data_IF_397434937542
#
_entry.id   IF_397434937542
#
_cell.length_a   1.000
_cell.length_b   1.000
_cell.length_c   1.000
_cell.angle_alpha   90.00
_cell.angle_beta   90.00
_cell.angle_gamma   90.00
#
_symmetry.space_group_name_H-M   'P 1'
#
loop_
_entity.id
_entity.type
_entity.pdbx_description
1 polymer ?
#
# COMPACT_ATOMS: atom_id res chain seq x y z
N UNK A 1 -22.70 5.07 7.53
CA UNK A 1 -21.43 5.22 6.82
C UNK A 1 -20.41 4.18 7.62
N UNK A 2 -19.45 4.03 6.68
CA UNK A 2 -18.13 3.70 7.51
C UNK A 2 -16.44 5.27 6.97
N UNK A 3 -15.96 5.42 7.78
CA UNK A 3 -15.12 6.36 8.11
C UNK A 3 -13.65 5.37 7.66
N UNK A 4 -13.49 4.70 6.59
CA UNK A 4 -11.82 4.35 6.25
C UNK A 4 -10.74 5.65 6.18
N UNK A 5 -9.74 4.99 7.48
CA UNK A 5 -8.53 6.22 7.30
C UNK A 5 -7.14 5.63 7.11
N UNK A 6 -6.32 5.88 6.32
CA UNK A 6 -5.21 4.95 6.14
C UNK A 6 -4.28 6.34 6.78
N UNK A 7 -3.24 6.14 7.90
CA UNK A 7 -2.29 7.38 7.57
C UNK A 7 -0.64 6.63 7.54
N UNK A 8 -0.20 7.37 6.77
CA UNK A 8 0.75 7.20 5.92
C UNK A 8 2.14 8.01 6.43
N UNK A 9 3.32 7.84 6.37
CA UNK A 9 4.29 8.74 6.99
C UNK A 9 4.38 9.97 6.16
N UNK A 10 3.38 10.22 4.81
CA UNK A 10 3.83 11.55 4.16
C UNK A 10 2.61 11.85 3.85
N UNK A 11 1.54 11.25 3.95
CA UNK A 11 0.08 11.52 3.38
C UNK A 11 -0.88 10.51 4.08
N UNK A 12 -1.89 10.96 4.79
CA UNK A 12 -2.68 10.56 4.77
C UNK A 12 -4.24 10.48 4.22
N UNK A 13 -4.57 9.23 4.10
CA UNK A 13 -5.73 8.93 3.16
C UNK A 13 -7.04 8.72 3.60
N UNK A 14 -8.53 9.35 3.09
CA UNK A 14 -9.46 8.83 3.80
C UNK A 14 -10.95 8.49 2.73
N UNK A 15 -11.60 7.51 3.19
CA UNK A 15 -13.02 7.23 2.52
C UNK A 15 -14.38 7.50 3.14
N UNK A 16 -15.45 8.02 2.95
CA UNK A 16 -16.16 7.94 3.33
C UNK A 16 -17.22 6.92 2.54
N UNK A 17 -17.79 6.11 2.97
CA UNK A 17 -18.62 4.71 2.27
C UNK A 17 -19.87 4.37 3.05
N UNK A 18 -20.46 3.93 2.14
CA UNK A 18 -21.23 2.56 2.49
C UNK A 18 -21.02 0.91 1.72
N UNK A 19 -21.54 0.37 1.44
CA UNK A 19 -21.69 -1.05 1.06
C UNK A 19 -21.86 -0.77 -0.69
N UNK A 20 -22.54 0.30 -0.67
CA UNK A 20 -23.00 0.33 -2.13
C UNK A 20 -22.31 1.65 -2.98
N UNK A 21 -21.80 2.06 -2.69
CA UNK A 21 -20.79 3.67 -2.96
C UNK A 21 -19.74 4.40 -1.88
N UNK A 22 -18.82 4.78 -2.72
CA UNK A 22 -18.26 6.02 -2.22
C UNK A 22 -19.03 7.19 -2.08
N UNK A 23 -19.16 7.89 -1.14
CA UNK A 23 -19.93 9.63 -0.78
C UNK A 23 -18.70 10.48 -1.14
N UNK A 24 -17.38 10.29 -0.65
CA UNK A 24 -16.21 11.45 -0.59
C UNK A 24 -15.16 10.30 -0.41
N UNK A 25 -14.09 11.03 -1.14
CA UNK A 25 -12.81 10.42 -0.99
C UNK A 25 -11.55 11.61 -0.86
N UNK A 26 -10.68 12.15 0.04
CA UNK A 26 -9.86 12.95 -0.41
C UNK A 26 -7.88 12.29 0.61
N UNK A 27 -7.47 12.79 0.41
CA UNK A 27 -6.09 12.89 1.27
C UNK A 27 -5.50 14.43 1.31
N UNK A 28 -4.49 13.96 2.76
CA UNK A 28 -3.91 15.19 3.28
C UNK A 28 -2.53 15.16 3.77
N UNK A 29 -1.94 15.78 3.51
CA UNK A 29 -0.26 15.44 4.20
C UNK A 29 -0.07 15.45 5.61
N UNK A 30 0.38 14.04 6.02
CA UNK A 30 -0.29 13.29 7.28
C UNK A 30 0.67 14.58 8.64
N UNK A 31 1.74 15.18 8.20
CA UNK A 31 2.43 16.47 9.20
C UNK A 31 1.03 17.43 9.78
N UNK A 32 -0.28 17.50 8.56
CA UNK A 32 -1.06 18.62 8.96
C UNK A 32 -2.53 17.78 9.75
N UNK A 33 -2.00 16.70 10.12
CA UNK A 33 -3.45 16.12 10.74
C UNK A 33 -4.01 16.57 12.10
N UNK A 34 -3.46 17.03 12.69
CA UNK A 34 -4.30 17.97 13.46
C UNK A 34 -5.30 19.20 13.02
N UNK A 35 -5.37 19.63 11.37
CA UNK A 35 -6.22 20.43 11.05
C UNK A 35 -7.79 19.53 10.92
N UNK A 36 -9.07 20.59 10.32
CA UNK A 36 -10.15 19.54 10.74
C UNK A 36 -10.88 18.87 9.21
N UNK A 37 -10.20 18.13 8.72
CA UNK A 37 -10.42 17.71 7.54
C UNK A 37 -11.08 16.46 7.32
N UNK A 38 -12.17 16.32 8.61
CA UNK A 38 -13.26 14.98 8.56
C UNK A 38 -14.41 16.33 8.82
N UNK A 39 -15.20 16.87 7.93
CA UNK A 39 -16.56 17.42 8.26
C UNK A 39 -17.55 16.77 6.67
N UNK A 40 -18.63 15.70 7.62
CA UNK A 40 -19.19 15.11 7.53
C UNK A 40 -20.45 15.28 7.91
N UNK A 41 -22.01 15.64 7.04
CA UNK A 41 -23.06 16.18 7.70
C UNK A 41 -23.72 14.01 7.83
N UNK A 42 -23.29 13.29 6.88
CA UNK A 42 -23.47 11.54 7.40
C UNK A 42 -23.06 10.94 8.60
N UNK A 43 -24.09 10.59 8.86
CA UNK A 43 -24.30 9.37 10.01
C UNK A 43 -23.30 8.22 9.91
N UNK A 44 -21.78 8.26 10.65
CA UNK A 44 -20.67 7.57 10.41
C UNK A 44 -21.03 6.60 11.70
N UNK A 45 -21.41 5.37 11.18
CA UNK A 45 -21.37 3.83 12.39
C UNK A 45 -20.30 3.78 12.43
N UNK A 46 -19.07 3.49 11.93
CA UNK A 46 -17.97 3.08 12.75
C UNK A 46 -17.03 3.72 11.85
N UNK A 47 -15.75 3.63 12.33
CA UNK A 47 -14.15 4.23 11.77
C UNK A 47 -13.32 3.09 11.49
N UNK A 48 -12.25 3.01 10.96
CA UNK A 48 -11.70 2.21 10.75
C UNK A 48 -10.48 2.56 10.73
N UNK A 49 -9.17 2.53 10.45
CA UNK A 49 -7.84 3.07 10.72
C UNK A 49 -6.90 2.41 10.83
N UNK A 50 -5.89 2.64 9.53
CA UNK A 50 -4.65 1.81 9.68
C UNK A 50 -3.74 3.08 9.59
N UNK A 51 -2.67 2.65 10.20
CA UNK A 51 -1.60 3.65 10.73
C UNK A 51 -0.11 2.80 11.00
N UNK A 52 0.68 3.58 10.30
CA UNK A 52 1.90 3.23 10.00
C UNK A 52 3.00 4.45 10.45
N UNK A 53 2.11 5.65 10.63
CA UNK A 53 3.04 6.99 11.28
C UNK A 53 2.96 6.82 13.10
N UNK A 54 2.65 6.07 13.48
CA UNK A 54 3.39 6.03 14.55
C UNK A 54 2.14 6.81 16.30
N UNK A 55 2.54 6.53 17.67
CA UNK A 55 1.55 6.66 18.13
C UNK A 55 1.06 8.12 18.46
N UNK A 56 2.31 8.99 18.01
CA UNK A 56 1.61 10.29 18.07
C UNK A 56 0.15 10.87 17.16
N UNK A 57 0.87 9.94 15.33
CA UNK A 57 -0.24 10.82 15.05
C UNK A 57 -1.95 10.25 14.93
N UNK A 58 -1.82 8.78 16.10
CA UNK A 58 -2.72 7.74 16.49
C UNK A 58 -3.55 8.69 17.27
N UNK A 59 -2.94 9.14 18.40
CA UNK A 59 -3.29 10.47 20.00
C UNK A 59 -3.96 11.11 18.82
N UNK A 60 -3.57 12.38 17.98
CA UNK A 60 -4.54 13.42 17.01
C UNK A 60 -5.61 13.09 16.86
N UNK A 61 -5.19 12.11 16.00
CA UNK A 61 -6.76 11.39 15.60
C UNK A 61 -7.39 10.83 15.86
N UNK A 62 -7.08 9.99 17.47
CA UNK A 62 -8.39 9.80 18.38
C UNK A 62 -9.54 10.94 18.93
N UNK A 63 -8.59 11.89 18.99
CA UNK A 63 -9.21 13.16 19.94
C UNK A 63 -10.18 13.89 18.60
N UNK A 64 -9.60 13.83 17.18
CA UNK A 64 -10.59 14.51 15.97
C UNK A 64 -11.94 13.82 16.00
N UNK A 65 -11.34 12.19 15.68
CA UNK A 65 -12.43 11.59 15.36
C UNK A 65 -13.98 10.97 16.62
N UNK A 66 -13.47 11.69 18.10
CA UNK A 66 -14.34 11.78 19.23
C UNK A 66 -15.87 12.23 18.72
N UNK A 67 -15.59 13.21 18.00
CA UNK A 67 -16.82 14.11 17.60
C UNK A 67 -18.06 13.16 16.59
N UNK A 68 -17.50 12.32 16.36
CA UNK A 68 -18.37 11.31 15.19
C UNK A 68 -19.32 10.32 16.11
N UNK A 69 -18.99 10.24 17.84
CA UNK A 69 -19.86 9.31 18.51
C UNK A 69 -20.16 8.06 18.42
N UNK A 70 -18.96 7.53 17.39
CA UNK A 70 -19.15 6.23 16.81
C UNK A 70 -17.64 5.02 17.12
N UNK A 71 -18.10 3.57 17.48
CA UNK A 71 -16.62 2.67 17.42
C UNK A 71 -15.33 3.63 16.78
N UNK A 72 -14.32 3.48 17.58
CA UNK A 72 -13.21 3.98 16.32
C UNK A 72 -12.17 2.83 16.59
N UNK A 73 -11.72 2.09 15.52
CA UNK A 73 -10.86 0.48 15.16
C UNK A 73 -9.76 1.06 14.53
N UNK A 74 -8.44 0.89 15.16
CA UNK A 74 -7.04 0.82 14.76
C UNK A 74 -6.53 -0.59 14.43
N UNK A 75 -6.66 -0.58 13.23
CA UNK A 75 -6.88 -2.14 12.79
C UNK A 75 -5.07 -2.95 13.01
N UNK A 76 -5.13 -3.87 13.00
CA UNK A 76 -3.67 -4.87 13.09
C UNK A 76 -3.48 -5.90 12.64
N UNK A 77 -2.50 -6.35 11.95
CA UNK A 77 -2.20 -7.51 11.27
C UNK A 77 -2.61 -8.62 12.17
N UNK A 78 -3.51 -9.73 11.75
CA UNK A 78 -3.65 -10.90 12.29
C UNK A 78 -2.80 -12.40 11.39
N UNK A 79 -3.34 -13.20 12.83
CA UNK A 79 -2.22 -14.47 12.36
C UNK A 79 -3.26 -15.40 11.04
N UNK A 80 -4.27 -15.27 11.21
CA UNK A 80 -5.40 -15.43 9.91
C UNK A 80 -6.75 -14.50 10.29
N UNK A 81 -7.42 -14.28 8.74
CA UNK A 81 -8.66 -13.67 8.16
C UNK A 81 -9.27 -14.34 7.57
N UNK A 82 -10.59 -14.77 7.47
CA UNK A 82 -10.96 -15.93 6.74
C UNK A 82 -9.96 -17.05 5.43
N UNK A 83 -10.11 -16.55 4.32
CA UNK A 83 -8.52 -17.39 3.72
C UNK A 83 -7.39 -17.11 3.15
N UNK A 84 -7.46 -15.73 4.65
CA UNK A 84 -5.48 -15.49 4.25
C UNK A 84 -5.13 -15.94 5.58
N UNK A 85 -3.57 -16.37 5.07
CA UNK A 85 -2.57 -16.34 6.25
C UNK A 85 -1.80 -15.37 6.09
N UNK A 86 -1.06 -14.99 7.48
CA UNK A 86 0.09 -14.42 7.92
C UNK A 86 0.78 -15.08 7.85
N UNK A 87 2.10 -15.28 6.69
CA UNK A 87 3.39 -15.97 6.95
C UNK A 87 4.38 -14.94 7.83
N UNK A 88 4.52 -14.27 8.37
CA UNK A 88 5.25 -13.43 9.08
C UNK A 88 5.61 -14.21 10.37
N UNK A 89 6.83 -14.10 10.57
CA UNK A 89 7.59 -15.04 11.93
C UNK A 89 6.95 -14.28 13.23
N UNK A 90 7.06 -12.92 13.03
CA UNK A 90 6.23 -12.19 14.15
C UNK A 90 5.22 -10.70 13.36
N UNK A 91 4.07 -11.38 13.78
CA UNK A 91 2.88 -10.96 13.05
C UNK A 91 2.50 -9.59 13.45
N UNK A 92 3.08 -8.71 14.73
CA UNK A 92 3.23 -7.96 14.93
C UNK A 92 4.33 -6.83 13.86
N UNK A 93 4.96 -7.50 13.86
CA UNK A 93 6.48 -6.54 12.58
C UNK A 93 5.78 -6.16 11.41
N UNK A 94 4.61 -7.11 10.64
CA UNK A 94 4.30 -6.82 9.84
C UNK A 94 3.50 -5.71 9.75
N UNK A 95 3.49 -4.36 8.78
CA UNK A 95 3.18 -3.48 8.35
C UNK A 95 1.75 -3.47 7.86
N UNK A 96 0.53 -2.61 9.07
CA UNK A 96 -0.66 -2.99 8.81
C UNK A 96 -1.09 -2.69 7.30
N UNK A 97 -0.46 -1.83 7.01
CA UNK A 97 -0.81 -1.12 5.26
C UNK A 97 -1.01 -2.36 4.44
N UNK A 98 0.17 -3.04 4.69
CA UNK A 98 0.76 -4.36 3.50
C UNK A 98 -0.61 -5.18 3.86
N UNK A 99 -0.62 -6.05 5.11
CA UNK A 99 -1.63 -6.59 5.69
C UNK A 99 -2.71 -6.41 4.80
N UNK A 100 -3.71 -4.91 5.19
CA UNK A 100 -4.54 -4.60 4.62
C UNK A 100 -4.87 -4.85 2.62
N UNK A 101 -3.98 -4.25 2.24
CA UNK A 101 -3.46 -4.47 1.15
C UNK A 101 -3.67 -5.64 0.61
N UNK A 102 -3.16 -7.12 1.06
CA UNK A 102 -3.72 -7.98 0.77
C UNK A 102 -4.50 -8.68 0.90
N UNK A 103 -5.64 -8.36 1.85
CA UNK A 103 -6.97 -8.27 2.02
C UNK A 103 -7.66 -7.77 1.11
N UNK A 104 -7.47 -6.64 0.28
CA UNK A 104 -8.04 -6.14 -0.74
C UNK A 104 -7.49 -7.25 -1.73
N UNK A 105 -6.60 -7.70 -1.87
CA UNK A 105 -6.58 -8.50 -2.87
C UNK A 105 -7.09 -9.98 -3.02
N UNK A 106 -7.47 -10.38 -1.83
CA UNK A 106 -7.89 -12.17 -1.55
C UNK A 106 -9.11 -11.75 -1.95
N UNK A 107 -10.21 -10.71 -1.30
CA UNK A 107 -11.48 -10.68 -2.25
C UNK A 107 -11.80 -10.42 -3.43
N UNK A 108 -10.26 -10.13 -4.36
CA UNK A 108 -10.85 -10.02 -5.68
C UNK A 108 -10.24 -10.69 -6.71
N UNK A 109 -9.07 -11.47 -6.47
CA UNK A 109 -8.17 -12.29 -7.43
C UNK A 109 -8.06 -13.26 -6.84
N UNK A 110 -8.65 -14.59 -7.50
CA UNK A 110 -8.07 -15.97 -7.01
C UNK A 110 -6.96 -16.53 -8.03
N UNK A 111 -5.97 -15.79 -7.28
CA UNK A 111 -4.46 -16.19 -7.98
C UNK A 111 -3.05 -15.92 -7.19
N UNK A 112 -1.82 -16.66 -7.46
CA UNK A 112 -0.89 -16.29 -6.89
C UNK A 112 -0.59 -14.40 -7.34
N UNK A 113 -0.62 -14.06 -6.14
CA UNK A 113 -0.48 -11.99 -6.89
C UNK A 113 1.08 -11.63 -6.10
N UNK A 114 1.72 -10.68 -7.02
CA UNK A 114 2.47 -9.92 -6.19
C UNK A 114 2.15 -8.50 -6.12
N UNK A 115 1.78 -7.53 -4.84
CA UNK A 115 1.28 -6.52 -4.59
C UNK A 115 2.74 -5.57 -4.24
N UNK A 116 2.62 -4.45 -5.44
CA UNK A 116 3.73 -3.43 -5.17
C UNK A 116 3.30 -2.30 -5.10
N UNK A 117 3.84 -1.23 -3.43
CA UNK A 117 3.15 -0.48 -3.03
C UNK A 117 4.19 0.68 -3.56
N UNK A 118 4.11 1.24 -4.49
CA UNK A 118 5.20 2.82 -4.95
C UNK A 118 4.62 4.00 -4.44
N UNK A 119 5.20 4.17 -3.42
CA UNK A 119 5.37 5.56 -2.73
C UNK A 119 6.43 6.15 -1.86
N UNK A 120 6.36 6.64 -0.46
CA UNK A 120 7.34 6.88 0.18
C UNK A 120 8.60 5.70 0.35
N UNK A 121 7.98 4.29 0.76
CA UNK A 121 8.57 3.24 0.08
C UNK A 121 7.88 2.90 -1.11
N UNK A 122 8.94 1.94 -1.37
CA UNK A 122 8.45 0.32 -2.39
C UNK A 122 8.45 -0.66 -1.49
N UNK A 123 7.46 -1.03 -1.97
CA UNK A 123 7.11 -2.51 -1.23
C UNK A 123 6.82 -3.93 -2.56
N UNK A 124 7.22 -4.78 -2.51
CA UNK A 124 6.92 -6.07 -3.69
C UNK A 124 6.58 -6.47 -2.48
N UNK A 125 5.75 -7.23 -2.49
CA UNK A 125 4.67 -8.52 -1.68
C UNK A 125 4.36 -9.54 -2.08
N UNK A 126 4.70 -10.64 -1.79
CA UNK A 126 4.20 -12.22 -2.47
C UNK A 126 2.98 -12.62 -1.39
N UNK A 127 1.56 -12.87 -2.63
CA UNK A 127 0.73 -13.62 -1.85
C UNK A 127 0.74 -14.83 -2.72
N UNK A 128 1.08 -15.88 -2.09
CA UNK A 128 0.63 -17.60 -2.63
C UNK A 128 -0.88 -17.38 -2.51
N UNK A 129 -1.19 -18.16 -3.16
CA UNK A 129 -2.74 -19.14 -3.17
C UNK A 129 -2.83 -20.08 -4.01
N UNK A 130 -3.21 -21.31 -2.65
CA UNK A 130 -3.20 -22.74 -3.23
C UNK A 130 -5.17 -22.55 -3.35
N UNK A 131 -5.04 -23.21 -4.53
CA UNK A 131 -6.46 -23.28 -5.09
C UNK A 131 -7.48 -24.63 -4.80
N UNK A 132 -6.80 -25.57 -4.14
CA UNK A 132 -7.78 -26.66 -3.22
C UNK A 132 -8.52 -26.43 -2.17
N UNK A 133 -7.64 -25.22 -1.30
CA UNK A 133 -7.91 -25.14 -0.10
C UNK A 133 -8.22 -23.61 -0.16
N UNK A 134 -8.79 -22.97 -1.14
CA UNK A 134 -9.32 -21.72 -1.37
C UNK A 134 -8.35 -20.72 -0.75
N UNK A 135 -7.40 -20.96 -0.38
CA UNK A 135 -6.25 -20.20 0.65
C UNK A 135 -5.12 -19.10 0.23
N UNK A 136 -5.09 -18.38 0.54
CA UNK A 136 -3.77 -17.38 0.58
C UNK A 136 -3.02 -17.14 1.56
N UNK A 137 -1.58 -17.20 1.26
CA UNK A 137 -0.30 -16.79 2.57
C UNK A 137 -0.09 -15.82 2.30
N UNK A 138 0.25 -14.76 3.10
CA UNK A 138 0.98 -13.82 2.83
C UNK A 138 2.75 -13.98 3.01
N UNK A 139 3.26 -14.28 2.13
CA UNK A 139 4.21 -15.25 1.94
C UNK A 139 5.76 -14.13 2.78
N UNK A 140 5.55 -12.91 2.40
CA UNK A 140 6.26 -11.29 2.72
C UNK A 140 7.09 -11.27 1.81
N UNK A 141 7.85 -10.12 1.65
CA UNK A 141 8.28 -9.01 0.55
C UNK A 141 9.35 -8.95 0.84
N UNK A 142 9.72 -7.22 0.01
CA UNK A 142 10.93 -6.82 0.57
C UNK A 142 10.33 -5.30 0.48
N UNK A 143 11.58 -4.26 1.10
CA UNK A 143 10.82 -3.40 1.65
C UNK A 143 12.27 -1.76 0.82
N UNK A 144 11.83 -1.18 -0.06
CA UNK A 144 12.80 -0.08 -0.59
C UNK A 144 12.72 0.98 -0.24
N UNK A 145 13.54 1.76 -0.22
CA UNK A 145 13.59 3.45 -0.60
C UNK A 145 12.71 4.06 -2.02
N UNK A 146 11.49 4.79 -1.56
CA UNK A 146 10.94 4.71 -2.51
C UNK A 146 11.41 6.80 -3.51
N UNK A 147 11.50 6.97 -4.75
CA UNK A 147 12.14 8.29 -5.56
C UNK A 147 12.81 8.60 -4.82
N UNK A 148 11.57 9.50 -3.98
CA UNK A 148 12.03 10.76 -3.09
C UNK A 148 12.87 10.55 -1.84
N UNK A 149 12.48 9.88 -1.42
CA UNK A 149 13.15 9.54 -0.30
C UNK A 149 15.09 8.64 -0.55
N UNK A 150 15.07 8.33 -1.96
CA UNK A 150 16.34 8.00 -2.50
C UNK A 150 16.55 9.78 -3.12
N UNK A 151 16.32 10.07 -3.52
CA UNK A 151 16.92 11.43 -4.19
C UNK A 151 17.01 11.81 -2.47
N UNK A 152 16.45 12.58 -1.79
CA UNK A 152 16.83 13.24 -0.37
C UNK A 152 18.06 12.80 0.14
N UNK A 153 17.89 11.34 0.30
CA UNK A 153 19.18 10.66 1.23
C UNK A 153 20.37 10.94 0.16
N UNK A 154 20.59 10.76 -0.57
CA UNK A 154 21.29 11.10 -1.34
C UNK A 154 22.18 12.49 -1.34
N UNK A 155 21.22 13.27 -1.82
CA UNK A 155 21.21 14.73 -1.76
C UNK A 155 21.81 15.28 -0.22
N UNK A 156 21.20 14.67 0.54
CA UNK A 156 21.55 14.90 2.46
C UNK A 156 23.47 14.39 2.38
N UNK A 157 23.96 13.24 2.13
CA UNK A 157 24.75 12.50 2.55
C UNK A 157 26.16 13.49 0.96
N UNK A 158 25.53 13.55 0.06
CA UNK A 158 26.86 14.10 -0.52
C UNK A 158 26.91 15.32 -1.25
N UNK A 159 27.92 15.93 -1.46
CA UNK A 159 27.90 17.94 -1.01
C UNK A 159 28.06 18.19 -2.48
N UNK A 160 27.53 17.72 -3.60
CA UNK A 160 27.42 18.20 -4.58
C UNK A 160 26.02 17.84 -5.66
N UNK A 161 25.36 16.93 -4.82
CA UNK A 161 24.16 16.60 -5.58
C UNK A 161 23.18 17.59 -5.53
N UNK A 162 22.59 17.75 -6.75
CA UNK A 162 21.21 18.62 -7.17
C UNK A 162 19.94 17.63 -7.18
N UNK A 163 18.79 18.14 -6.40
CA UNK A 163 17.93 17.36 -6.00
C UNK A 163 17.16 17.60 -8.11
N UNK A 164 17.41 17.01 -8.64
CA UNK A 164 16.60 17.33 -10.29
C UNK A 164 16.47 16.12 -10.35
N UNK A 165 15.19 16.45 -11.24
CA UNK A 165 14.30 15.62 -11.88
C UNK A 165 14.95 14.47 -12.86
N UNK A 166 15.33 13.50 -13.17
CA UNK A 166 15.94 12.71 -14.30
C UNK A 166 15.38 12.02 -14.88
N UNK A 167 15.87 11.53 -16.18
CA UNK A 167 15.10 10.75 -17.20
C UNK A 167 15.70 9.05 -17.00
N UNK A 168 15.00 8.16 -17.47
CA UNK A 168 15.42 6.72 -17.97
C UNK A 168 16.41 6.80 -18.85
N UNK A 169 17.30 6.81 -18.72
CA UNK A 169 18.70 6.26 -19.46
C UNK A 169 19.40 5.17 -19.02
N UNK A 170 19.66 4.17 -20.04
CA UNK A 170 20.76 3.24 -19.90
C UNK A 170 21.52 3.23 -20.70
N UNK A 171 23.15 3.73 -20.52
CA UNK A 171 23.76 3.47 -19.61
C UNK A 171 23.53 5.34 -19.45
N UNK A 172 23.08 6.10 -17.99
CA UNK A 172 22.87 7.38 -17.72
C UNK A 172 24.24 7.95 -18.00
N UNK A 173 24.24 9.34 -18.51
CA UNK A 173 25.28 10.17 -18.64
C UNK A 173 25.15 12.19 -17.61
N UNK A 174 24.51 11.30 -16.79
CA UNK A 174 24.32 12.65 -15.95
C UNK A 174 23.76 12.29 -14.65
N UNK A 175 24.20 12.90 -13.40
CA UNK A 175 23.77 12.21 -11.98
C UNK A 175 22.41 12.35 -12.09
N UNK A 176 21.58 13.02 -12.10
CA UNK A 176 19.95 12.90 -12.39
C UNK A 176 19.21 11.89 -12.93
N UNK A 177 19.40 11.54 -14.31
CA UNK A 177 19.28 10.43 -14.99
C UNK A 177 19.95 9.09 -14.41
N UNK A 178 21.08 9.16 -13.94
CA UNK A 178 21.71 8.05 -12.69
C UNK A 178 21.14 7.60 -12.15
N UNK A 179 20.84 8.63 -10.70
CA UNK A 179 19.72 8.55 -9.94
C UNK A 179 18.13 8.07 -9.86
N UNK A 180 17.57 8.25 -10.99
CA UNK A 180 16.36 7.77 -11.53
C UNK A 180 16.49 6.97 -11.98
N UNK A 181 17.91 6.65 -13.39
CA UNK A 181 17.30 4.73 -13.79
C UNK A 181 17.73 3.78 -12.45
N UNK A 182 18.71 4.26 -12.11
CA UNK A 182 19.38 3.38 -10.89
C UNK A 182 17.75 2.91 -9.75
N UNK A 183 17.07 3.65 -9.48
CA UNK A 183 15.76 3.44 -9.00
C UNK A 183 14.78 2.74 -9.20
N UNK A 184 14.25 3.18 -10.97
CA UNK A 184 13.51 2.36 -11.89
C UNK A 184 14.41 0.63 -11.23
N UNK A 185 15.63 0.49 -12.02
CA UNK A 185 16.35 -0.57 -11.87
C UNK A 185 16.16 -1.77 -10.86
N UNK A 186 16.35 -0.74 -9.76
CA UNK A 186 16.13 -1.47 -7.92
C UNK A 186 14.67 -2.03 -8.51
N UNK A 187 13.67 -1.58 -8.88
CA UNK A 187 12.05 -1.89 -8.57
C UNK A 187 11.92 -3.12 -9.68
N UNK A 188 12.06 -2.67 -10.97
CA UNK A 188 12.34 -3.36 -12.12
C UNK A 188 13.42 -5.08 -11.99
N UNK A 189 14.33 -4.71 -11.27
CA UNK A 189 15.01 -6.27 -10.80
C UNK A 189 14.31 -7.02 -9.71
N UNK A 190 13.51 -5.99 -9.01
CA UNK A 190 13.38 -6.82 -7.54
C UNK A 190 12.08 -7.84 -7.92
N UNK A 191 11.04 -6.85 -9.00
CA UNK A 191 9.65 -7.37 -9.59
C UNK A 191 10.32 -8.55 -9.71
N UNK A 192 11.26 -8.52 -11.25
CA UNK A 192 11.44 -9.42 -12.12
C UNK A 192 11.87 -11.07 -11.04
N UNK A 193 12.49 -10.76 -10.51
CA UNK A 193 12.97 -11.79 -9.32
C UNK A 193 11.70 -12.44 -8.15
N UNK A 194 10.81 -11.79 -8.12
CA UNK A 194 9.26 -12.41 -7.36
C UNK A 194 8.34 -12.56 -8.25
N UNK A 195 8.54 -12.46 -9.46
CA UNK A 195 7.85 -12.99 -10.59
C UNK A 195 8.27 -14.55 -10.61
N UNK A 196 9.82 -14.91 -10.91
CA UNK A 196 10.55 -15.96 -10.99
C UNK A 196 10.15 -16.45 -9.90
N UNK A 197 9.92 -16.01 -8.81
CA UNK A 197 9.80 -16.80 -7.74
C UNK A 197 8.72 -17.08 -7.43
N UNK A 198 7.63 -16.31 -7.62
CA UNK A 198 5.86 -16.96 -8.25
C UNK A 198 5.41 -17.68 -8.96
N UNK A 199 6.38 -18.16 -10.42
CA UNK A 199 6.13 -18.79 -11.47
C UNK A 199 6.86 -20.02 -10.83
N UNK A 200 7.66 -20.36 -10.43
CA UNK A 200 8.26 -21.24 -10.11
C UNK A 200 7.41 -22.17 -8.62
N UNK A 201 6.70 -21.73 -8.32
CA UNK A 201 5.48 -22.05 -7.26
C UNK A 201 4.12 -22.34 -7.69
N UNK A 202 3.96 -21.50 -8.64
CA UNK A 202 2.43 -21.71 -9.18
C UNK A 202 2.72 -21.28 -11.16
N UNK A 203 1.75 -21.45 -11.78
CA UNK A 203 1.67 -21.81 -13.26
C UNK A 203 0.99 -20.47 -13.55
N UNK A 204 0.43 -19.32 -13.02
CA UNK A 204 -0.27 -17.81 -12.96
C UNK A 204 0.01 -16.89 -11.83
N UNK A 205 0.30 -15.80 -12.18
CA UNK A 205 0.76 -14.85 -11.36
C UNK A 205 0.25 -13.48 -11.61
N UNK A 206 -0.49 -12.77 -10.75
CA UNK A 206 -0.98 -11.40 -11.77
C UNK A 206 -0.28 -10.17 -10.43
N UNK A 207 -0.01 -9.32 -11.29
CA UNK A 207 0.90 -8.00 -10.25
C UNK A 207 -0.23 -6.52 -10.34
N UNK A 208 0.12 -6.64 -9.30
CA UNK A 208 -0.75 -5.49 -8.73
C UNK A 208 0.25 -4.04 -8.13
N UNK A 209 0.22 -3.00 -9.21
CA UNK A 209 0.49 -2.20 -8.95
C UNK A 209 -0.68 -0.85 -7.78
N UNK A 210 0.17 -0.37 -6.90
CA UNK A 210 -0.63 0.59 -6.24
C UNK A 210 0.41 1.65 -5.72
N UNK A 211 0.10 2.83 -5.51
CA UNK A 211 0.75 4.12 -4.35
C UNK A 211 0.52 5.38 -5.42
N UNK A 212 1.19 6.30 -5.28
CA UNK A 212 0.94 7.76 -5.94
C UNK A 212 2.20 7.86 -7.42
N UNK A 213 3.11 6.79 -7.04
CA UNK A 213 3.98 6.44 -8.59
C UNK A 213 3.63 5.06 -9.20
N UNK A 214 2.40 4.14 -8.82
CA UNK A 214 2.33 3.28 -9.69
C UNK A 214 2.38 3.46 -10.95
N UNK A 215 1.84 4.25 -11.47
CA UNK A 215 1.61 4.77 -13.43
C UNK A 215 2.92 4.70 -13.88
N UNK A 216 3.57 5.79 -13.07
CA UNK A 216 5.14 5.74 -13.23
C UNK A 216 6.08 4.66 -13.70
N UNK A 217 6.21 3.69 -12.33
CA UNK A 217 6.34 2.30 -12.40
C UNK A 217 5.95 1.68 -14.14
N UNK A 218 4.35 1.47 -14.06
CA UNK A 218 3.99 0.87 -14.70
C UNK A 218 4.24 0.80 -16.33
N UNK A 219 4.81 2.34 -16.50
CA UNK A 219 5.24 2.50 -17.60
C UNK A 219 6.87 1.97 -18.51
N UNK A 220 7.33 1.95 -16.94
CA UNK A 220 8.75 0.91 -17.52
C UNK A 220 8.76 -0.04 -17.76
N UNK A 221 7.51 -1.06 -17.06
CA UNK A 221 7.44 -2.45 -17.86
C UNK A 221 7.46 -2.80 -18.75
N UNK A 222 8.02 -4.36 -18.79
CA UNK A 222 8.15 -4.59 -20.15
C UNK A 222 6.58 -5.19 -20.31
N UNK A 223 6.34 -5.22 -22.15
CA UNK A 223 5.21 -5.60 -22.22
C UNK A 223 4.61 -6.65 -22.19
N UNK A 224 5.39 -8.01 -21.77
CA UNK A 224 5.12 -9.22 -21.21
C UNK A 224 4.56 -9.03 -19.63
N UNK A 225 4.95 -8.22 -19.13
CA UNK A 225 4.69 -7.80 -17.47
C UNK A 225 3.81 -6.95 -17.20
N UNK A 226 3.18 -5.99 -18.56
CA UNK A 226 2.17 -5.04 -18.66
C UNK A 226 1.16 -6.08 -18.50
N UNK A 227 0.52 -7.32 -19.18
CA UNK A 227 -0.16 -8.22 -19.61
C UNK A 227 -0.85 -8.92 -18.54
N UNK A 228 -0.35 -9.00 -17.54
CA UNK A 228 -0.72 -9.21 -15.82
C UNK A 228 -0.56 -8.65 -14.95
N UNK A 229 -0.65 -6.89 -15.05
CA UNK A 229 -0.17 -6.18 -14.39
C UNK A 229 -1.51 -5.31 -14.32
N UNK A 230 -2.01 -5.06 -13.10
CA UNK A 230 -3.24 -4.00 -13.15
C UNK A 230 -2.66 -2.97 -12.41
N UNK A 231 -3.23 -1.57 -12.09
CA UNK A 231 -3.60 -0.66 -11.33
C UNK A 231 -4.64 -0.80 -10.45
N UNK A 232 -4.22 -0.31 -8.78
CA UNK A 232 -5.05 -0.14 -8.57
C UNK A 232 -4.85 0.86 -7.39
N UNK A 233 -5.61 1.74 -6.71
CA UNK A 233 -5.01 3.25 -5.94
C UNK A 233 -5.10 3.01 -4.59
N UNK A 234 -6.34 2.37 -4.26
CA UNK A 234 -6.58 2.61 -2.74
C UNK A 234 -6.69 1.43 -1.93
N UNK A 235 -5.60 0.37 -2.14
CA UNK A 235 -5.60 -1.24 -1.63
C UNK A 235 -5.60 -0.88 -0.22
N UNK A 236 -4.72 -0.35 0.60
CA UNK A 236 -5.23 -0.29 1.67
C UNK A 236 -7.03 0.41 2.47
N UNK A 237 -7.23 1.16 1.74
CA UNK A 237 -8.27 1.72 2.02
C UNK A 237 -9.37 0.71 1.29
N UNK A 238 -9.59 -0.10 0.31
CA UNK A 238 -10.28 -1.27 0.07
C UNK A 238 -10.07 -2.34 1.18
N UNK A 239 -9.01 -2.76 1.98
CA UNK A 239 -8.95 -3.51 2.74
C UNK A 239 -9.80 -3.10 4.23
N UNK A 240 -9.62 -1.78 4.46
CA UNK A 240 -9.96 -1.74 5.78
C UNK A 240 -11.96 -1.91 5.50
N UNK A 241 -12.38 -1.47 3.98
CA UNK A 241 -13.59 -1.56 3.31
C UNK A 241 -14.04 -3.28 4.12
N UNK A 242 -13.34 -4.36 3.36
CA UNK A 242 -13.28 -5.65 3.34
C UNK A 242 -13.25 -5.99 4.87
N UNK A 243 -12.79 -5.44 6.09
CA UNK A 243 -13.07 -5.39 7.46
C UNK A 243 -14.05 -5.44 7.80
N UNK A 244 -14.40 -3.72 7.44
CA UNK A 244 -15.82 -3.13 7.77
C UNK A 244 -17.04 -3.88 7.81
N UNK A 245 -17.28 -4.37 6.59
CA UNK A 245 -18.38 -4.94 5.69
C UNK A 245 -18.58 -5.98 6.33
N UNK A 246 -17.56 -7.20 6.99
CA UNK A 246 -17.38 -8.42 7.38
C UNK A 246 -17.74 -8.06 8.85
N UNK A 247 -17.73 -7.19 9.64
CA UNK A 247 -17.85 -7.17 11.01
C UNK A 247 -19.58 -7.39 11.32
N UNK A 248 -20.66 -7.00 10.54
CA UNK A 248 -22.13 -7.39 10.50
C UNK A 248 -22.24 -8.72 10.24
N UNK A 249 -21.64 -9.71 10.68
CA UNK A 249 -21.94 -10.92 10.41
C UNK A 249 -21.47 -11.95 11.46
N UNK A 250 -21.12 -11.48 12.71
CA UNK A 250 -21.01 -12.08 13.93
C UNK A 250 -21.86 -11.39 14.97
#
# INVERSE_FOLDING_TARGET
>A
MFLLIDIGNTKTKWMLRDQKKIYQEDSFLTEDIDQDYFQFSEKIHKILVSNVAGFEKEAILKIKLKKFACPIEFVKPHKKWKHLLNGYQDISSLGVDRWLSALSVCESIQKASLIVSVGTAVTIDYLSFDKKEHQYTFEGGVILPGLHLTKNTLSQNTAQLINDDGKFQIPAINTANAIQSGFILSVLGNLKSFVELALSKSSDVHIILSGGDAEFIYQHLTEDLKRYTTIKKDLVLDGLFVLANNLKTL
#
